data_IF_520203109843
#
_entry.id   IF_520203109843
#
_cell.length_a   1.000
_cell.length_b   1.000
_cell.length_c   1.000
_cell.angle_alpha   90.00
_cell.angle_beta   90.00
_cell.angle_gamma   90.00
#
_symmetry.space_group_name_H-M   'P 1'
#
loop_
_entity.id
_entity.type
_entity.pdbx_description
1 polymer ?
#
# COMPACT_ATOMS: atom_id res chain seq x y z
N UNK A 1 -38.54 -11.66 -28.35
CA UNK A 1 -38.69 -11.48 -27.07
C UNK A 1 -37.18 -10.65 -26.95
N UNK A 2 -37.14 -9.69 -26.50
CA UNK A 2 -35.78 -8.83 -26.38
C UNK A 2 -35.21 -9.59 -24.90
N UNK A 3 -34.26 -10.12 -24.18
CA UNK A 3 -33.65 -10.05 -22.96
C UNK A 3 -33.09 -8.62 -22.47
N UNK A 4 -34.20 -7.51 -21.89
CA UNK A 4 -33.60 -6.67 -20.76
C UNK A 4 -32.70 -7.26 -20.02
N UNK A 5 -31.17 -6.99 -20.36
CA UNK A 5 -30.26 -7.45 -19.28
C UNK A 5 -30.55 -6.26 -18.18
N UNK A 6 -31.43 -6.59 -16.46
CA UNK A 6 -30.86 -5.39 -16.00
C UNK A 6 -29.28 -5.94 -15.38
N UNK A 7 -28.85 -5.00 -15.59
CA UNK A 7 -27.98 -4.40 -14.28
C UNK A 7 -27.98 -4.11 -13.19
N UNK A 8 -27.67 -5.14 -12.61
CA UNK A 8 -27.84 -4.83 -11.25
C UNK A 8 -26.35 -4.09 -10.44
N UNK A 9 -26.86 -2.70 -10.28
CA UNK A 9 -25.80 -1.99 -9.51
C UNK A 9 -25.66 -3.01 -8.07
N UNK A 10 -24.68 -3.63 -8.12
CA UNK A 10 -24.56 -4.12 -6.44
C UNK A 10 -23.82 -2.74 -5.72
N UNK A 11 -24.54 -2.19 -4.95
CA UNK A 11 -24.32 -1.58 -3.63
C UNK A 11 -23.34 -1.61 -3.51
N UNK A 12 -22.14 -1.39 -3.36
CA UNK A 12 -20.79 -2.34 -2.49
C UNK A 12 -21.01 -1.69 -1.33
N UNK A 13 -20.98 -2.31 -0.30
CA UNK A 13 -20.53 -2.09 0.81
C UNK A 13 -19.70 -1.03 1.33
N UNK A 14 -19.28 0.18 1.70
CA UNK A 14 -18.37 0.28 2.03
C UNK A 14 -17.59 -0.62 3.50
N UNK A 15 -16.01 -1.12 3.01
CA UNK A 15 -15.15 -1.49 4.05
C UNK A 15 -14.88 -0.86 5.09
N UNK A 16 -14.79 -0.89 6.63
CA UNK A 16 -14.15 -0.06 7.92
C UNK A 16 -12.92 0.74 7.65
N UNK A 17 -12.56 0.33 6.66
CA UNK A 17 -11.56 1.36 6.72
C UNK A 17 -11.77 2.35 5.59
N UNK A 18 -12.39 1.97 4.62
CA UNK A 18 -13.02 3.17 4.03
C UNK A 18 -14.15 4.33 4.52
N UNK A 19 -14.51 4.01 5.70
CA UNK A 19 -15.48 4.19 6.46
C UNK A 19 -15.03 5.24 7.69
N UNK A 20 -13.31 4.68 7.90
CA UNK A 20 -12.21 5.52 8.73
C UNK A 20 -11.75 6.72 7.83
N UNK A 21 -11.56 6.31 6.60
CA UNK A 21 -10.48 7.19 5.99
C UNK A 21 -11.74 8.19 5.55
N UNK A 22 -12.91 7.98 5.27
CA UNK A 22 -14.38 8.93 5.07
C UNK A 22 -14.76 10.22 6.18
N UNK A 23 -14.70 9.30 7.37
CA UNK A 23 -14.06 10.32 8.61
C UNK A 23 -13.35 11.23 8.82
N UNK A 24 -12.57 10.85 8.44
CA UNK A 24 -11.04 11.65 8.98
C UNK A 24 -10.55 12.77 8.13
N UNK A 25 -11.14 12.44 6.53
CA UNK A 25 -11.03 13.38 5.70
C UNK A 25 -12.73 14.31 5.67
N UNK A 26 -13.87 14.61 6.04
CA UNK A 26 -14.90 15.17 6.61
C UNK A 26 -14.45 16.43 8.23
N UNK A 27 -13.37 15.26 8.95
CA UNK A 27 -12.81 16.13 10.19
C UNK A 27 -11.27 17.25 9.14
N UNK A 28 -11.24 16.65 7.94
CA UNK A 28 -10.23 17.70 7.76
C UNK A 28 -8.40 17.56 8.27
N UNK A 29 -8.64 16.28 8.63
CA UNK A 29 -7.39 15.42 9.10
C UNK A 29 -6.16 15.71 7.93
N UNK A 30 -4.89 15.31 8.65
CA UNK A 30 -3.66 15.55 7.75
C UNK A 30 -3.96 16.64 6.59
N UNK A 31 -4.79 17.90 6.74
CA UNK A 31 -5.16 19.00 5.77
C UNK A 31 -5.88 18.12 4.67
N UNK A 32 -6.70 16.74 4.67
CA UNK A 32 -6.68 16.30 3.61
C UNK A 32 -6.24 14.86 3.00
N UNK A 33 -4.91 14.91 3.02
CA UNK A 33 -3.92 13.66 2.81
C UNK A 33 -4.37 12.88 3.21
N UNK A 34 -4.57 11.64 2.40
CA UNK A 34 -4.32 10.38 2.55
C UNK A 34 -2.77 9.99 1.91
N UNK A 35 -2.30 8.80 2.96
CA UNK A 35 -1.10 8.20 2.39
C UNK A 35 -1.43 6.79 3.03
N UNK A 36 -1.03 5.48 2.14
CA UNK A 36 -0.84 4.77 1.91
C UNK A 36 0.32 4.00 2.13
N UNK A 37 0.50 2.74 1.86
CA UNK A 37 1.86 1.95 1.93
C UNK A 37 1.83 0.74 1.83
N UNK A 38 2.19 -0.40 0.32
CA UNK A 38 2.32 -1.70 0.33
C UNK A 38 3.61 -1.75 0.66
N UNK A 39 4.19 -2.64 2.06
CA UNK A 39 5.51 -2.71 2.73
C UNK A 39 6.14 -4.32 2.53
N UNK A 40 6.28 -4.76 0.92
CA UNK A 40 6.79 -6.22 0.98
C UNK A 40 8.39 -6.11 1.78
N UNK A 41 8.88 -7.13 2.00
CA UNK A 41 9.69 -7.95 2.79
C UNK A 41 10.05 -8.09 1.16
N UNK A 42 11.71 -8.20 1.01
CA UNK A 42 12.07 -8.36 -0.58
C UNK A 42 12.91 -9.82 -0.40
N UNK A 43 12.09 -11.18 0.25
CA UNK A 43 12.85 -11.97 0.50
C UNK A 43 11.98 -13.50 0.01
N UNK A 44 11.26 -13.05 -1.14
CA UNK A 44 9.80 -13.66 -1.84
C UNK A 44 9.24 -13.76 -2.90
N UNK A 45 8.23 -14.26 -3.63
CA UNK A 45 7.90 -13.74 -4.88
C UNK A 45 6.62 -13.34 -4.01
N UNK A 46 5.46 -12.51 -4.69
CA UNK A 46 4.23 -12.32 -4.16
C UNK A 46 3.28 -13.42 -4.77
N UNK A 47 1.81 -13.52 -4.06
CA UNK A 47 0.81 -14.79 -4.04
C UNK A 47 -0.16 -14.03 -3.84
N UNK A 48 -1.42 -14.56 -4.22
CA UNK A 48 -2.88 -14.28 -4.31
C UNK A 48 -2.99 -13.28 -2.45
N UNK A 49 -2.35 -14.13 -1.28
CA UNK A 49 -3.00 -13.21 -0.43
C UNK A 49 -2.34 -11.58 -0.39
N UNK A 50 -0.74 -11.23 -0.93
CA UNK A 50 -0.95 -10.44 -1.19
C UNK A 50 -1.64 -9.31 -1.97
N UNK A 51 -1.76 -9.89 -2.79
CA UNK A 51 -3.14 -8.84 -4.02
C UNK A 51 -4.04 -8.48 -2.81
N UNK A 52 -4.85 -8.81 -2.01
CA UNK A 52 -6.02 -8.11 -1.19
C UNK A 52 -5.28 -7.04 -0.48
N UNK A 53 -3.92 -7.00 -0.06
CA UNK A 53 -3.31 -5.98 0.92
C UNK A 53 -2.79 -5.05 -0.46
N UNK A 54 -2.18 -5.02 -1.39
CA UNK A 54 -2.02 -4.42 -3.01
C UNK A 54 -3.47 -3.33 -3.03
N UNK A 55 -4.74 -4.33 -3.53
CA UNK A 55 -5.83 -3.70 -3.56
C UNK A 55 -6.50 -2.72 -2.72
N UNK A 56 -6.20 -3.06 -1.65
CA UNK A 56 -6.63 -2.26 -0.16
C UNK A 56 -5.86 -1.11 -0.33
N UNK A 57 -4.78 -1.30 -0.20
CA UNK A 57 -3.51 -0.31 0.29
C UNK A 57 -3.26 0.84 -1.11
N UNK A 58 -3.48 0.42 -2.36
CA UNK A 58 -3.67 1.06 -3.78
C UNK A 58 -4.50 1.65 -3.45
N UNK A 59 -5.60 0.83 -3.83
CA UNK A 59 -7.08 1.08 -4.20
C UNK A 59 -7.62 2.29 -3.14
N UNK A 60 -7.39 2.32 -1.54
CA UNK A 60 -7.92 3.53 -1.17
C UNK A 60 -6.64 5.06 -1.52
N UNK A 61 -5.66 4.58 -1.69
CA UNK A 61 -5.12 5.67 -2.41
C UNK A 61 -5.78 5.88 -3.71
N UNK A 62 -6.37 5.26 -4.72
CA UNK A 62 -6.93 6.20 -5.94
C UNK A 62 -8.48 6.62 -5.78
N UNK A 63 -8.94 5.34 -4.51
CA UNK A 63 -10.19 6.11 -4.15
C UNK A 63 -10.35 7.58 -3.92
N UNK A 64 -9.86 7.88 -2.72
CA UNK A 64 -9.63 8.83 -1.94
C UNK A 64 -8.57 9.86 -2.29
N UNK A 65 -8.18 10.20 -3.64
CA UNK A 65 -6.88 10.97 -4.35
C UNK A 65 -5.65 11.36 -3.54
N UNK A 66 -5.28 9.90 -3.18
CA UNK A 66 -4.29 9.87 -1.93
C UNK A 66 -2.99 9.77 -2.63
N UNK A 67 -1.44 9.03 -2.10
CA UNK A 67 -0.72 8.22 -2.65
C UNK A 67 -0.16 7.08 -1.56
N UNK A 68 -0.33 6.36 -2.84
CA UNK A 68 0.42 5.06 -2.03
C UNK A 68 1.80 4.82 -2.18
N UNK A 69 2.62 4.78 -1.34
CA UNK A 69 4.25 4.06 -1.66
C UNK A 69 4.37 3.32 -1.78
N UNK A 70 5.33 2.52 -2.45
CA UNK A 70 5.47 1.18 -2.07
C UNK A 70 7.41 1.10 -1.25
N UNK A 71 7.21 0.14 -0.30
CA UNK A 71 8.29 -0.06 0.51
C UNK A 71 8.99 -0.78 0.45
N UNK A 72 10.26 -1.12 0.60
CA UNK A 72 11.05 -2.47 0.35
C UNK A 72 11.16 -2.55 2.24
N UNK A 73 10.91 -3.68 2.87
CA UNK A 73 11.14 -3.95 4.04
C UNK A 73 12.24 -4.41 4.05
N UNK A 74 13.08 -4.03 4.00
CA UNK A 74 14.76 -4.62 3.85
C UNK A 74 15.40 -4.19 4.80
N UNK A 75 14.87 -5.04 5.82
CA UNK A 75 15.73 -4.93 7.12
C UNK A 75 16.68 -5.91 7.30
N UNK A 76 16.53 -6.94 6.83
CA UNK A 76 16.98 -8.52 6.87
C UNK A 76 17.86 -8.31 6.02
N UNK A 77 19.49 -8.34 6.17
CA UNK A 77 20.81 -8.57 4.81
C UNK A 77 20.88 -9.59 4.06
N UNK A 78 20.66 -10.96 5.02
CA UNK A 78 20.61 -12.02 4.72
C UNK A 78 19.62 -13.11 3.98
N UNK A 79 18.74 -11.86 3.81
CA UNK A 79 17.56 -12.66 2.91
C UNK A 79 16.76 -12.02 1.54
N UNK A 80 17.69 -11.14 1.20
CA UNK A 80 17.33 -10.06 -0.02
C UNK A 80 18.17 -10.11 -0.92
N UNK A 81 17.13 -10.26 -2.02
CA UNK A 81 17.59 -10.39 -3.42
C UNK A 81 16.96 -9.28 -4.43
N UNK A 82 17.64 -8.61 -5.31
CA UNK A 82 17.45 -7.72 -5.82
C UNK A 82 16.00 -8.57 -7.20
N UNK A 83 16.35 -10.05 -7.26
CA UNK A 83 15.06 -10.72 -8.33
C UNK A 83 14.00 -10.41 -7.34
N UNK A 84 13.46 -10.46 -6.08
CA UNK A 84 12.35 -10.06 -5.13
C UNK A 84 12.34 -8.56 -5.89
N UNK A 85 12.97 -8.23 -5.65
CA UNK A 85 12.57 -6.55 -5.75
C UNK A 85 11.80 -6.34 -7.48
N UNK A 86 12.39 -7.06 -8.08
CA UNK A 86 12.33 -7.04 -9.50
C UNK A 86 10.30 -6.81 -9.95
N UNK A 87 10.53 -8.32 -9.15
CA UNK A 87 9.11 -9.42 -9.19
C UNK A 87 8.04 -8.81 -8.76
N UNK A 88 8.30 -8.23 -7.73
CA UNK A 88 7.26 -7.47 -6.44
C UNK A 88 6.79 -6.25 -7.98
N UNK A 89 7.77 -5.29 -8.25
CA UNK A 89 7.76 -4.46 -9.08
C UNK A 89 6.32 -4.62 -10.45
N UNK A 90 7.12 -5.50 -10.88
CA UNK A 90 6.19 -6.48 -12.19
C UNK A 90 4.95 -6.99 -11.77
N UNK A 91 4.77 -7.46 -10.48
CA UNK A 91 3.21 -7.48 -10.02
C UNK A 91 2.51 -7.34 -9.67
N UNK A 92 2.95 -5.94 -8.96
CA UNK A 92 2.18 -4.34 -8.56
C UNK A 92 1.24 -3.96 -10.12
N UNK A 93 2.65 -3.65 -11.29
CA UNK A 93 2.12 -3.10 -12.29
C UNK A 93 1.21 -3.84 -13.11
N UNK A 94 1.08 -5.32 -13.14
CA UNK A 94 0.76 -6.08 -13.75
C UNK A 94 -1.12 -6.30 -13.66
N UNK A 95 -0.90 -6.20 -11.85
CA UNK A 95 -2.37 -5.68 -11.14
C UNK A 95 -2.85 -4.40 -11.55
N UNK A 96 -1.94 -3.55 -12.40
CA UNK A 96 -2.60 -2.14 -12.85
C UNK A 96 -2.90 -1.23 -11.87
N UNK A 97 -1.87 -1.45 -10.98
CA UNK A 97 -1.48 -0.42 -9.59
C UNK A 97 -0.74 0.48 -9.93
N UNK A 98 -0.20 1.95 -9.46
CA UNK A 98 1.02 2.70 -9.88
C UNK A 98 1.38 3.48 -8.19
N UNK A 99 2.86 3.07 -7.67
CA UNK A 99 3.16 3.76 -6.67
C UNK A 99 3.86 5.00 -6.63
N UNK A 100 3.38 6.00 -6.06
CA UNK A 100 4.36 7.66 -5.64
C UNK A 100 5.56 7.44 -5.72
N UNK A 101 6.02 6.89 -4.77
CA UNK A 101 7.39 6.94 -4.54
C UNK A 101 7.92 5.67 -4.16
N UNK A 102 8.75 5.20 -4.21
CA UNK A 102 9.71 4.17 -3.93
C UNK A 102 10.79 4.19 -2.66
N UNK A 103 10.44 3.36 -1.46
CA UNK A 103 11.11 3.25 -0.40
C UNK A 103 11.94 2.23 0.25
N UNK A 104 12.90 2.05 0.30
CA UNK A 104 13.76 1.41 1.00
C UNK A 104 13.78 1.35 3.00
N UNK A 105 13.34 0.49 3.73
CA UNK A 105 13.59 0.81 5.22
C UNK A 105 14.86 0.91 5.48
N UNK A 106 16.05 0.44 5.02
CA UNK A 106 17.71 0.45 5.37
C UNK A 106 18.31 1.53 5.25
N UNK A 107 17.35 2.27 4.03
CA UNK A 107 18.20 3.78 4.22
C UNK A 107 17.18 4.83 5.38
N UNK A 108 16.24 4.06 6.44
CA UNK A 108 16.21 4.93 7.22
C UNK A 108 16.95 4.54 8.89
N UNK A 109 18.31 3.25 7.92
CA UNK A 109 19.06 2.37 9.54
C UNK A 109 19.69 3.89 10.21
N UNK A 110 20.05 4.99 10.29
CA UNK A 110 20.77 6.16 10.52
C UNK A 110 19.64 6.27 11.56
N UNK A 111 18.86 6.90 10.81
CA UNK A 111 17.60 7.81 11.60
C UNK A 111 16.95 7.01 12.83
N UNK A 112 16.67 5.21 12.22
CA UNK A 112 16.11 4.74 13.45
C UNK A 112 17.32 4.39 14.52
N UNK A 113 18.31 4.42 14.23
CA UNK A 113 19.36 4.35 15.75
C UNK A 113 19.66 5.85 16.22
N UNK A 114 19.44 7.00 15.36
CA UNK A 114 19.69 7.72 16.53
C UNK A 114 17.81 8.23 17.01
N UNK A 115 17.08 7.71 16.88
CA UNK A 115 16.38 7.41 17.61
C UNK A 115 15.94 6.54 18.75
N UNK A 116 16.78 5.22 18.84
CA UNK A 116 17.01 4.36 19.73
C UNK A 116 17.85 5.18 20.67
N UNK A 117 19.13 6.01 20.52
CA UNK A 117 20.15 6.53 20.99
C UNK A 117 18.93 7.17 21.80
N UNK A 118 18.11 8.06 21.38
CA UNK A 118 17.68 9.48 22.17
C UNK A 118 16.34 8.64 22.85
N UNK A 119 15.83 7.27 22.87
CA UNK A 119 14.96 6.78 23.48
C UNK A 119 15.36 5.68 25.06
N UNK A 120 17.21 6.02 24.83
CA UNK A 120 17.64 5.17 25.82
C UNK A 120 18.18 6.37 26.29
N UNK A 121 18.44 7.99 26.17
CA UNK A 121 18.62 8.69 27.03
C UNK A 121 17.59 9.69 27.96
#
# INVERSE_FOLDING_TARGET
MEIKEHEKEEKRSMSFVEEIISNDLKEGKNNGRIQTRFPPEPNGYLHIGHAKAICMDFGAAEEFGGVCNLRFDDTNPSKENTEYVENILNDIKWLGFKWGNIYYASDYFQKLWDFAIWMIK
#
